data_IF_436162059497
#
_entry.id   IF_436162059497
#
_cell.length_a   1.000
_cell.length_b   1.000
_cell.length_c   1.000
_cell.angle_alpha   90.00
_cell.angle_beta   90.00
_cell.angle_gamma   90.00
#
_symmetry.space_group_name_H-M   'P 1'
#
loop_
_entity.id
_entity.type
_entity.pdbx_description
1 polymer ?
#
# COMPACT_ATOMS: atom_id res chain seq x y z
N UNK A 1 -7.54 -31.72 7.51
CA UNK A 1 -7.06 -31.01 6.67
C UNK A 1 -7.22 -29.55 6.87
N UNK A 2 -6.12 -28.82 6.86
CA UNK A 2 -6.11 -27.57 7.23
C UNK A 2 -6.70 -27.00 5.83
N UNK A 3 -8.11 -25.98 5.78
CA UNK A 3 -8.55 -24.74 4.71
C UNK A 3 -7.62 -24.31 3.48
N UNK A 4 -7.15 -25.04 2.77
CA UNK A 4 -6.52 -23.40 1.94
C UNK A 4 -7.78 -22.66 1.47
N UNK A 5 -7.22 -21.35 1.64
CA UNK A 5 -7.79 -20.73 0.79
C UNK A 5 -8.43 -19.34 2.20
N UNK A 6 -7.93 -19.66 3.40
CA UNK A 6 -8.45 -18.09 4.49
C UNK A 6 -7.29 -16.84 3.86
N UNK A 7 -6.54 -17.12 3.03
CA UNK A 7 -5.56 -16.11 3.09
C UNK A 7 -5.62 -15.75 1.71
N UNK A 8 -5.72 -14.32 1.20
CA UNK A 8 -5.75 -13.26 -0.14
C UNK A 8 -4.72 -12.84 -0.11
N UNK A 9 -4.08 -12.40 -1.50
CA UNK A 9 -3.48 -11.52 -2.09
C UNK A 9 -4.07 -10.44 -2.50
N UNK A 10 -3.27 -9.25 -1.73
CA UNK A 10 -4.27 -8.20 -1.82
C UNK A 10 -2.62 -6.82 -2.25
N UNK A 11 -3.14 -5.94 -2.57
CA UNK A 11 -2.39 -4.80 -3.39
C UNK A 11 -2.62 -3.49 -2.26
N UNK A 12 -2.01 -3.48 -1.34
CA UNK A 12 -1.31 -1.84 -0.75
C UNK A 12 -0.94 -0.88 -1.75
N UNK A 13 -1.72 0.02 -1.96
CA UNK A 13 -1.48 1.12 -2.70
C UNK A 13 -0.98 2.52 -2.00
N UNK A 14 0.18 3.20 -2.15
CA UNK A 14 0.63 4.04 -1.48
C UNK A 14 -0.17 5.64 -1.39
N UNK A 15 -0.51 6.01 -0.51
CA UNK A 15 -1.16 7.43 -0.89
C UNK A 15 -0.31 8.16 -1.02
N UNK A 16 0.93 8.29 -1.35
CA UNK A 16 2.15 9.06 -1.87
C UNK A 16 1.68 10.02 -3.18
N UNK A 17 2.28 11.26 -3.18
CA UNK A 17 2.27 12.21 -4.42
C UNK A 17 3.54 12.37 -4.61
N UNK A 18 3.61 12.39 -5.87
CA UNK A 18 5.09 13.22 -6.43
C UNK A 18 4.77 14.52 -6.40
N UNK A 19 6.48 15.02 -6.55
CA UNK A 19 6.69 16.27 -6.90
C UNK A 19 5.21 17.22 -7.68
N UNK A 20 5.02 16.69 -8.62
CA UNK A 20 4.02 17.50 -9.18
C UNK A 20 2.61 17.18 -9.02
N UNK A 21 2.06 16.28 -7.69
CA UNK A 21 0.98 16.52 -7.04
C UNK A 21 -0.03 15.21 -7.56
N UNK A 22 1.06 14.50 -8.11
CA UNK A 22 0.57 13.27 -9.05
C UNK A 22 0.08 12.03 -7.92
N UNK A 23 -0.59 10.71 -7.87
CA UNK A 23 -0.27 9.90 -6.68
C UNK A 23 1.39 8.57 -7.86
N UNK A 24 1.56 8.70 -6.91
CA UNK A 24 3.19 7.72 -7.14
C UNK A 24 2.77 6.31 -7.99
N UNK A 25 1.53 6.12 -7.68
CA UNK A 25 1.24 4.78 -8.02
C UNK A 25 1.89 3.48 -7.76
N UNK A 26 2.91 3.86 -6.24
CA UNK A 26 3.51 2.75 -5.90
C UNK A 26 2.28 1.65 -5.18
N UNK A 27 3.33 0.78 -5.05
CA UNK A 27 2.32 -0.22 -4.39
C UNK A 27 3.17 -1.52 -3.85
N UNK A 28 2.58 -2.21 -2.85
CA UNK A 28 3.37 -3.32 -2.27
C UNK A 28 2.32 -4.75 -2.02
N UNK A 29 2.79 -5.83 -2.76
CA UNK A 29 1.48 -7.19 -2.21
C UNK A 29 1.84 -7.51 -0.94
N UNK A 30 0.68 -7.93 -0.37
CA UNK A 30 0.45 -8.16 1.01
C UNK A 30 -0.76 -9.62 1.18
N UNK A 31 -0.33 -10.43 2.24
CA UNK A 31 -1.16 -11.63 2.41
C UNK A 31 -1.87 -11.47 3.46
N UNK A 32 -3.24 -11.63 3.15
CA UNK A 32 -3.86 -10.78 4.16
C UNK A 32 -4.89 -12.00 4.32
N UNK A 33 -5.26 -12.33 5.94
CA UNK A 33 -6.77 -13.10 6.28
C UNK A 33 -7.75 -12.70 5.89
N UNK A 34 -8.55 -12.91 4.93
CA UNK A 34 -10.34 -13.31 4.59
C UNK A 34 -11.19 -12.85 5.60
N UNK A 35 -10.95 -13.03 6.63
CA UNK A 35 -11.37 -12.82 8.25
C UNK A 35 -11.02 -11.73 9.00
N UNK A 36 -10.29 -11.05 7.87
CA UNK A 36 -9.91 -9.67 8.95
C UNK A 36 -10.88 -8.38 8.09
N UNK A 37 -11.75 -8.39 9.13
CA UNK A 37 -13.31 -6.97 8.64
C UNK A 37 -12.79 -5.83 8.74
N UNK A 38 -11.28 -5.37 8.70
CA UNK A 38 -10.81 -4.23 8.45
C UNK A 38 -9.76 -3.81 6.96
N UNK A 39 -9.94 -3.14 6.24
CA UNK A 39 -8.85 -2.90 5.28
C UNK A 39 -7.94 -2.84 6.19
N UNK A 40 -6.74 -3.20 5.49
CA UNK A 40 -5.64 -3.05 5.85
C UNK A 40 -4.92 -1.90 5.61
N UNK A 41 -4.66 -0.85 6.66
CA UNK A 41 -3.64 0.61 6.71
C UNK A 41 -2.28 0.38 7.15
N UNK A 42 -1.31 0.42 6.46
CA UNK A 42 -0.12 0.14 7.02
C UNK A 42 0.87 1.46 6.64
N UNK A 43 1.92 2.31 7.33
CA UNK A 43 2.46 3.41 6.88
C UNK A 43 3.87 2.49 6.85
N UNK A 44 4.19 2.96 5.27
CA UNK A 44 5.30 2.33 5.15
C UNK A 44 5.99 2.95 4.17
N UNK A 45 7.33 2.58 3.68
CA UNK A 45 8.23 3.98 2.88
C UNK A 45 7.96 3.68 1.12
N UNK A 46 7.45 5.10 0.79
CA UNK A 46 7.52 4.68 -0.92
C UNK A 46 8.60 5.78 -1.26
N UNK A 47 9.51 5.09 -2.39
CA UNK A 47 10.46 5.89 -2.62
C UNK A 47 10.16 6.88 -3.64
N UNK A 48 9.04 6.87 -4.17
CA UNK A 48 8.24 7.59 -4.98
C UNK A 48 7.98 9.03 -4.92
N UNK A 49 7.19 9.44 -3.19
CA UNK A 49 6.65 9.66 -2.38
C UNK A 49 7.19 11.35 -2.30
N UNK A 50 6.85 12.30 -2.81
CA UNK A 50 7.95 13.54 -2.76
C UNK A 50 7.52 14.52 -0.93
N UNK A 51 8.82 14.20 -0.36
CA UNK A 51 9.06 15.01 0.92
C UNK A 51 8.80 16.38 1.09
N UNK A 52 8.50 17.08 0.91
CA UNK A 52 8.12 18.39 0.86
C UNK A 52 9.33 19.24 2.17
N UNK A 53 9.34 18.52 3.20
CA UNK A 53 10.42 19.13 4.42
C UNK A 53 11.80 18.59 3.85
N UNK A 54 12.17 17.79 3.07
CA UNK A 54 13.72 17.41 2.72
C UNK A 54 13.61 17.80 1.34
N UNK A 55 12.60 18.30 0.36
CA UNK A 55 13.06 18.16 -0.62
C UNK A 55 13.45 17.52 -1.72
N UNK A 56 13.09 16.39 -1.36
CA UNK A 56 13.49 14.76 -2.39
C UNK A 56 12.81 13.90 -2.34
N UNK A 57 12.51 13.11 -2.79
CA UNK A 57 11.96 11.76 -3.11
C UNK A 57 12.11 10.93 -1.77
N UNK A 58 11.19 10.17 -1.42
CA UNK A 58 11.12 9.41 -0.88
C UNK A 58 10.59 9.40 0.86
N UNK A 59 9.52 8.98 1.43
CA UNK A 59 9.14 9.70 2.46
C UNK A 59 7.85 8.21 3.20
N UNK A 60 8.03 8.02 4.41
CA UNK A 60 7.07 7.02 4.46
C UNK A 60 5.29 7.18 4.47
N UNK A 61 5.01 7.08 4.02
CA UNK A 61 3.15 7.24 3.43
C UNK A 61 2.52 6.41 4.14
N UNK A 62 0.96 6.62 3.90
CA UNK A 62 0.57 5.36 4.57
C UNK A 62 0.18 4.67 3.34
N UNK A 63 -0.37 3.39 3.15
CA UNK A 63 -0.51 2.75 2.07
C UNK A 63 -1.82 1.89 2.50
N UNK A 64 -2.75 2.01 1.68
CA UNK A 64 -4.50 1.18 2.06
C UNK A 64 -4.74 0.44 0.81
N UNK A 65 -5.42 -0.91 1.80
CA UNK A 65 -5.69 -2.23 0.89
C UNK A 65 -6.34 -1.89 -0.08
N UNK A 66 -6.06 -2.12 -1.52
CA UNK A 66 -7.40 -2.35 -2.70
C UNK A 66 -6.68 -3.71 -3.47
N UNK A 67 -8.32 -4.52 -3.82
CA UNK A 67 -8.23 -5.57 -4.23
C UNK A 67 -7.47 -5.68 -5.69
N UNK A 68 -6.54 -6.97 -5.66
CA UNK A 68 -6.00 -7.05 -6.95
C UNK A 68 -7.20 -7.55 -7.92
N UNK A 69 -6.95 -7.23 -9.25
CA UNK A 69 -8.03 -7.03 -10.23
C UNK A 69 -7.37 -8.27 -10.65
N UNK A 70 -8.76 -9.16 -10.84
CA UNK A 70 -8.54 -10.68 -11.39
C UNK A 70 -8.40 -10.59 -12.76
#
# INVERSE_FOLDING_TARGET
MAKAGQREKVQLRSTGKSKSGKETGYFKTLTVNKRAEEKLELMKYDPRAWNEKTNKPGMRVLFKQKKIAK
#
